data_IF_906590140404
#
_entry.id   IF_906590140404
#
_cell.length_a   1.000
_cell.length_b   1.000
_cell.length_c   1.000
_cell.angle_alpha   90.00
_cell.angle_beta   90.00
_cell.angle_gamma   90.00
#
_symmetry.space_group_name_H-M   'P 1'
#
loop_
_entity.id
_entity.type
_entity.pdbx_description
1 polymer ?
#
# COMPACT_ATOMS: atom_id res chain seq x y z
N UNK A 1 -0.37 -22.21 -16.46
CA UNK A 1 1.25 -22.81 -17.51
C UNK A 1 1.58 -22.25 -18.59
N UNK A 2 0.85 -20.98 -19.43
CA UNK A 2 1.43 -20.06 -20.67
C UNK A 2 1.92 -19.16 -20.16
N UNK A 3 1.08 -18.29 -19.48
CA UNK A 3 1.59 -17.44 -18.77
C UNK A 3 2.99 -17.30 -18.22
N UNK A 4 3.32 -18.35 -17.16
CA UNK A 4 4.50 -18.68 -16.73
C UNK A 4 5.82 -19.21 -17.76
N UNK A 5 5.56 -19.76 -18.82
CA UNK A 5 6.52 -20.09 -20.08
C UNK A 5 6.89 -18.46 -20.05
N UNK A 6 5.91 -17.44 -20.80
CA UNK A 6 6.07 -16.31 -21.71
C UNK A 6 6.49 -15.32 -20.04
N UNK A 7 6.61 -15.56 -19.57
CA UNK A 7 7.43 -15.06 -17.91
C UNK A 7 8.74 -15.36 -18.39
N UNK A 8 9.25 -16.62 -17.90
CA UNK A 8 10.47 -17.27 -17.95
C UNK A 8 11.27 -16.77 -19.73
N UNK A 9 10.91 -16.66 -20.89
CA UNK A 9 11.08 -16.40 -21.93
C UNK A 9 11.88 -15.20 -21.94
N UNK A 10 10.88 -13.87 -21.52
CA UNK A 10 11.37 -12.30 -21.00
C UNK A 10 12.67 -12.18 -20.66
N UNK A 11 12.98 -13.12 -19.62
CA UNK A 11 14.17 -13.13 -18.50
C UNK A 11 14.86 -14.03 -19.13
N UNK A 12 15.29 -14.63 -19.38
CA UNK A 12 16.34 -16.22 -19.53
C UNK A 12 18.01 -15.04 -20.51
N UNK A 13 18.13 -14.40 -19.28
CA UNK A 13 19.72 -13.65 -19.66
C UNK A 13 20.17 -13.63 -18.53
N UNK A 14 21.66 -13.62 -19.23
CA UNK A 14 23.09 -13.52 -17.91
C UNK A 14 23.09 -12.28 -17.21
N UNK A 15 22.13 -11.38 -17.50
CA UNK A 15 21.87 -10.18 -17.21
C UNK A 15 21.58 -10.04 -15.58
N UNK A 16 21.70 -9.13 -14.89
CA UNK A 16 21.13 -8.59 -13.57
C UNK A 16 20.01 -7.74 -13.97
N UNK A 17 18.77 -8.44 -12.76
CA UNK A 17 17.56 -8.14 -12.42
C UNK A 17 17.43 -7.28 -11.52
N UNK A 18 16.98 -6.21 -12.02
CA UNK A 18 16.31 -5.19 -10.61
C UNK A 18 14.66 -5.10 -10.25
N UNK A 19 14.03 -5.22 -9.49
CA UNK A 19 13.12 -5.65 -9.13
C UNK A 19 12.70 -4.08 -8.07
N UNK A 20 11.50 -3.51 -8.78
CA UNK A 20 10.96 -2.10 -8.27
C UNK A 20 9.75 -2.74 -7.75
N UNK A 21 9.50 -1.55 -6.24
CA UNK A 21 7.91 -1.88 -5.54
C UNK A 21 7.67 -0.65 -4.85
N UNK A 22 6.78 -0.08 -4.52
CA UNK A 22 6.36 0.47 -3.12
C UNK A 22 6.47 -0.28 -1.92
N UNK A 23 7.36 -0.35 -1.13
CA UNK A 23 7.44 -1.13 -0.01
C UNK A 23 6.38 -1.22 1.09
N UNK A 24 5.63 -2.01 0.32
CA UNK A 24 4.69 -2.79 1.76
C UNK A 24 4.50 -3.93 1.62
N UNK A 25 3.75 -4.50 2.73
CA UNK A 25 3.52 -6.42 2.62
C UNK A 25 3.76 -7.09 1.58
N UNK A 26 2.55 -6.70 0.54
CA UNK A 26 2.20 -7.00 -1.00
C UNK A 26 3.09 -6.85 -1.62
N UNK A 27 3.89 -5.88 -1.92
CA UNK A 27 4.86 -5.56 -3.33
C UNK A 27 6.28 -6.19 -2.31
N UNK A 28 6.45 -6.23 -0.97
CA UNK A 28 7.88 -7.33 -0.99
C UNK A 28 7.83 -8.40 -1.11
N UNK A 29 6.55 -9.31 -0.99
CA UNK A 29 6.18 -10.68 -0.81
C UNK A 29 6.26 -10.83 -1.86
N UNK A 30 5.68 -10.38 -3.33
CA UNK A 30 5.47 -10.52 -4.54
C UNK A 30 6.96 -10.22 -5.07
N UNK A 31 7.64 -9.03 -4.99
CA UNK A 31 9.20 -8.96 -5.38
C UNK A 31 10.17 -10.24 -4.98
N UNK A 32 10.05 -10.85 -3.67
CA UNK A 32 10.44 -12.06 -2.87
C UNK A 32 10.11 -13.79 -4.25
N UNK A 33 8.93 -13.28 -4.12
CA UNK A 33 8.48 -14.32 -5.58
C UNK A 33 8.86 -14.09 -6.38
N UNK A 34 8.70 -13.47 -7.41
CA UNK A 34 9.73 -13.38 -8.25
C UNK A 34 10.96 -13.40 -8.85
N UNK A 35 11.91 -12.25 -7.59
CA UNK A 35 13.16 -13.23 -7.11
C UNK A 35 13.53 -14.47 -6.95
N UNK A 36 12.51 -15.64 -6.21
CA UNK A 36 12.49 -16.36 -6.56
C UNK A 36 11.88 -17.58 -7.62
N UNK A 37 11.21 -17.08 -8.55
CA UNK A 37 10.99 -17.87 -9.90
C UNK A 37 12.18 -17.56 -10.98
N UNK A 38 13.07 -16.31 -10.54
CA UNK A 38 14.23 -15.82 -11.20
C UNK A 38 15.09 -16.52 -11.02
N UNK A 39 15.05 -17.35 -9.90
CA UNK A 39 16.60 -18.21 -9.36
C UNK A 39 17.30 -18.92 -11.02
N UNK A 40 18.23 -18.71 -10.93
CA UNK A 40 19.35 -19.00 -11.98
C UNK A 40 18.98 -19.28 -13.59
N UNK A 41 17.94 -17.97 -13.42
CA UNK A 41 17.95 -17.54 -15.13
C UNK A 41 18.02 -16.37 -15.07
N UNK A 42 18.64 -15.72 -14.43
CA UNK A 42 19.45 -14.51 -14.06
C UNK A 42 20.72 -14.03 -13.33
N UNK A 43 21.77 -13.37 -13.61
CA UNK A 43 22.48 -13.09 -13.11
C UNK A 43 22.85 -13.49 -11.79
N UNK A 44 22.00 -12.21 -11.09
CA UNK A 44 21.26 -11.88 -9.86
C UNK A 44 20.05 -11.10 -9.48
N UNK A 45 19.76 -11.09 -8.78
CA UNK A 45 18.49 -10.19 -8.28
C UNK A 45 18.39 -9.51 -7.33
N UNK A 46 18.31 -7.69 -7.81
CA UNK A 46 18.26 -6.94 -6.66
C UNK A 46 17.47 -6.24 -6.70
N UNK A 47 16.68 -6.26 -5.07
CA UNK A 47 15.52 -5.50 -4.75
C UNK A 47 15.54 -4.09 -4.27
N UNK A 48 14.11 -3.18 -4.71
CA UNK A 48 14.49 -1.58 -5.08
C UNK A 48 13.49 -1.06 -4.46
N UNK A 49 13.26 -0.16 -3.31
CA UNK A 49 11.97 0.62 -2.74
C UNK A 49 12.11 1.77 -3.51
N UNK A 50 11.28 2.21 -3.43
CA UNK A 50 10.80 3.91 -4.01
C UNK A 50 10.73 4.62 -2.89
N UNK A 51 9.42 4.42 -1.84
CA UNK A 51 8.87 4.85 -0.91
C UNK A 51 9.98 4.70 0.29
N UNK A 52 9.56 5.83 1.52
CA UNK A 52 10.46 5.49 2.54
C UNK A 52 9.81 4.54 3.44
N UNK A 53 10.18 3.60 4.28
CA UNK A 53 9.74 2.92 5.27
C UNK A 53 9.52 2.77 6.51
N UNK A 54 8.70 3.25 7.57
CA UNK A 54 8.44 3.58 8.32
C UNK A 54 7.40 3.15 9.36
N UNK A 55 6.51 2.32 8.79
CA UNK A 55 5.19 1.77 9.40
C UNK A 55 5.95 0.33 10.33
N UNK A 56 5.90 0.29 11.74
CA UNK A 56 6.42 -0.72 12.54
C UNK A 56 6.13 -2.25 12.06
N UNK A 57 5.22 -2.17 11.47
CA UNK A 57 4.70 -3.53 11.02
C UNK A 57 5.61 -4.14 9.68
N UNK A 58 6.01 -3.22 8.62
CA UNK A 58 6.61 -3.20 7.19
C UNK A 58 8.19 -3.20 8.06
N UNK A 59 8.60 -2.66 9.04
CA UNK A 59 10.02 -2.90 9.61
C UNK A 59 10.46 -4.30 10.02
N UNK A 60 9.39 -4.78 11.08
CA UNK A 60 9.34 -6.02 11.51
C UNK A 60 9.35 -6.87 10.46
N UNK A 61 8.73 -6.98 9.43
CA UNK A 61 8.46 -7.66 8.45
C UNK A 61 9.93 -8.15 7.58
N UNK A 62 10.42 -6.78 7.13
CA UNK A 62 11.58 -6.64 6.46
C UNK A 62 12.78 -7.48 7.44
N UNK A 63 12.93 -7.05 9.07
CA UNK A 63 13.76 -7.46 10.02
C UNK A 63 13.18 -9.36 9.99
N UNK A 64 12.54 -9.57 10.46
CA UNK A 64 12.11 -11.20 10.98
C UNK A 64 11.87 -11.98 9.61
N UNK A 65 11.59 -11.65 8.44
CA UNK A 65 11.79 -11.97 7.10
C UNK A 65 13.40 -11.89 6.28
N UNK A 66 14.40 -11.30 7.12
CA UNK A 66 15.23 -10.83 6.48
C UNK A 66 15.17 -10.41 4.75
N UNK A 67 14.79 -9.01 4.96
CA UNK A 67 14.23 -8.98 3.46
C UNK A 67 15.00 -7.71 2.55
N UNK A 68 16.55 -8.09 2.25
CA UNK A 68 17.55 -7.38 1.33
C UNK A 68 17.02 -6.54 0.32
N UNK A 69 16.75 -4.99 0.41
CA UNK A 69 16.55 -4.25 -0.58
C UNK A 69 16.97 -2.85 -0.31
N UNK A 70 17.07 -2.14 -1.00
CA UNK A 70 17.42 -0.68 -1.11
C UNK A 70 16.74 0.13 -1.68
N UNK A 71 16.90 1.58 -1.37
CA UNK A 71 16.10 2.69 -1.95
C UNK A 71 16.86 3.19 -2.89
N UNK A 72 15.66 3.13 -4.06
CA UNK A 72 15.93 4.00 -5.25
C UNK A 72 15.41 5.35 -5.69
N UNK A 73 15.47 6.12 -5.98
CA UNK A 73 14.93 7.75 -6.58
C UNK A 73 15.52 7.36 -8.49
N UNK A 74 16.29 7.09 -8.88
CA UNK A 74 16.63 6.73 -10.48
C UNK A 74 16.67 5.42 -10.26
N UNK A 75 16.85 5.30 -12.09
CA UNK A 75 17.45 4.09 -12.48
C UNK A 75 18.88 4.40 -12.80
N UNK A 76 19.01 5.76 -13.73
CA UNK A 76 20.67 6.16 -14.05
C UNK A 76 21.90 5.80 -13.46
N UNK A 77 22.89 5.42 -14.14
CA UNK A 77 23.73 5.12 -13.51
C UNK A 77 23.89 3.38 -12.91
N UNK A 78 23.30 3.04 -12.98
CA UNK A 78 23.26 1.25 -12.40
C UNK A 78 23.55 0.51 -13.08
N UNK A 79 24.51 -0.34 -12.58
CA UNK A 79 24.63 -1.59 -13.73
C UNK A 79 23.57 -2.77 -13.38
N UNK A 80 22.28 -2.09 -13.79
CA UNK A 80 21.29 -2.94 -13.90
C UNK A 80 20.56 -2.62 -15.35
N UNK A 81 20.49 -3.91 -16.53
CA UNK A 81 19.77 -3.68 -17.74
C UNK A 81 18.49 -4.04 -17.78
N UNK A 82 17.69 -4.98 -16.97
CA UNK A 82 16.69 -5.73 -16.68
C UNK A 82 15.74 -5.03 -15.57
N UNK A 83 14.76 -4.29 -15.65
CA UNK A 83 13.99 -4.29 -14.69
C UNK A 83 12.64 -4.55 -14.75
N UNK A 84 12.12 -4.92 -13.73
CA UNK A 84 10.73 -5.43 -13.18
C UNK A 84 9.93 -4.24 -12.20
N UNK A 85 9.03 -4.38 -12.58
CA UNK A 85 8.15 -3.73 -11.44
C UNK A 85 6.84 -4.41 -10.94
N UNK A 86 6.85 -4.70 -9.36
CA UNK A 86 5.67 -5.76 -9.04
C UNK A 86 4.47 -4.77 -8.29
N UNK A 87 3.69 -4.93 -7.79
CA UNK A 87 2.35 -4.26 -7.12
C UNK A 87 2.49 -2.92 -7.52
N UNK A 88 2.83 -2.61 -8.68
CA UNK A 88 2.61 -1.32 -9.21
C UNK A 88 2.75 -1.31 -10.69
N UNK A 89 2.60 0.08 -11.17
CA UNK A 89 2.85 0.87 -12.80
C UNK A 89 4.07 1.61 -12.89
N UNK A 90 4.55 1.90 -14.18
CA UNK A 90 5.42 2.81 -14.06
C UNK A 90 5.49 3.92 -13.82
N UNK A 91 3.37 4.62 -14.21
CA UNK A 91 3.29 5.75 -14.43
C UNK A 91 2.79 5.84 -13.30
N UNK A 92 2.92 5.19 -11.94
CA UNK A 92 2.82 5.61 -10.37
C UNK A 92 3.83 6.63 -9.98
N UNK A 93 4.87 6.64 -10.82
CA UNK A 93 6.21 7.13 -10.43
C UNK A 93 6.56 7.61 -11.37
N UNK A 94 6.74 9.29 -11.13
CA UNK A 94 6.89 10.20 -12.14
C UNK A 94 8.61 9.97 -12.90
N UNK A 95 9.66 9.56 -11.88
CA UNK A 95 10.89 8.85 -12.56
C UNK A 95 11.17 7.81 -12.85
N UNK A 96 9.69 7.07 -13.19
CA UNK A 96 9.57 5.66 -14.08
C UNK A 96 8.81 6.08 -14.84
N UNK A 97 7.78 7.20 -15.28
CA UNK A 97 6.51 6.84 -15.74
C UNK A 97 6.76 6.15 -17.57
N UNK A 98 8.11 6.45 -17.79
CA UNK A 98 8.39 7.16 -19.29
C UNK A 98 9.77 5.70 -19.49
N UNK A 99 9.98 4.83 -18.63
CA UNK A 99 10.50 3.80 -18.37
C UNK A 99 9.89 2.29 -18.91
N UNK A 100 10.72 1.91 -19.91
CA UNK A 100 9.69 0.66 -20.19
C UNK A 100 10.69 -0.84 -19.57
N UNK A 101 9.50 -1.11 -18.41
CA UNK A 101 10.21 -2.42 -17.77
C UNK A 101 10.01 -3.76 -18.97
N UNK A 102 10.85 -4.76 -18.43
CA UNK A 102 11.16 -5.91 -18.72
C UNK A 102 9.52 -7.03 -18.82
N UNK A 103 9.34 -6.70 -17.08
CA UNK A 103 8.17 -7.16 -16.67
C UNK A 103 7.37 -5.85 -15.67
N UNK A 104 6.11 -6.17 -15.40
CA UNK A 104 4.87 -5.61 -14.98
C UNK A 104 4.06 -6.27 -14.74
N UNK A 105 3.59 -6.48 -13.44
CA UNK A 105 3.04 -7.57 -12.40
C UNK A 105 2.17 -6.78 -11.57
N UNK A 106 0.82 -6.69 -11.10
CA UNK A 106 -0.20 -5.76 -10.57
C UNK A 106 -1.43 -6.46 -10.91
N UNK A 107 -2.21 -5.83 -9.50
CA UNK A 107 -3.59 -6.35 -9.73
C UNK A 107 -4.27 -4.18 -9.74
N UNK A 108 -3.93 -3.37 -8.97
CA UNK A 108 -4.33 -2.25 -10.05
C UNK A 108 -5.45 -2.19 -10.95
N UNK A 109 -5.43 -0.92 -11.19
CA UNK A 109 -6.23 -1.00 -12.28
C UNK A 109 -5.68 -0.01 -13.73
N UNK A 110 -5.46 -0.94 -14.34
CA UNK A 110 -4.58 -0.81 -15.30
C UNK A 110 -4.23 0.59 -16.42
N UNK A 111 -3.03 0.86 -16.08
CA UNK A 111 -3.38 2.82 -16.43
C UNK A 111 -3.14 2.29 -18.02
N UNK A 112 -3.79 3.46 -18.71
CA UNK A 112 -3.32 3.43 -20.24
C UNK A 112 -1.92 3.58 -20.87
N UNK A 113 -0.90 4.03 -20.07
CA UNK A 113 0.34 4.74 -20.34
C UNK A 113 1.23 3.11 -20.31
N UNK A 114 0.50 1.87 -19.57
CA UNK A 114 1.37 1.33 -18.99
C UNK A 114 1.82 -0.12 -19.46
N UNK A 115 3.44 -0.11 -20.25
CA UNK A 115 3.74 -1.15 -21.20
C UNK A 115 4.98 -1.50 -20.85
N UNK A 116 5.70 -2.49 -21.03
CA UNK A 116 6.19 -3.70 -20.28
C UNK A 116 6.53 -4.82 -21.83
N UNK A 117 7.36 -5.46 -21.59
CA UNK A 117 7.77 -6.95 -22.32
C UNK A 117 6.93 -8.02 -21.98
N UNK A 118 6.83 -7.99 -20.97
CA UNK A 118 5.77 -9.39 -20.40
C UNK A 118 4.41 -8.36 -19.21
N UNK A 119 3.07 -8.28 -19.61
CA UNK A 119 2.95 -7.58 -18.61
C UNK A 119 1.46 -8.34 -18.45
N UNK A 120 1.10 -8.57 -17.19
CA UNK A 120 0.35 -9.40 -15.92
C UNK A 120 -0.23 -8.00 -15.35
N UNK A 121 -1.30 -8.02 -15.35
CA UNK A 121 -2.31 -6.96 -14.67
C UNK A 121 -3.47 -7.46 -14.61
N UNK A 122 -4.03 -7.73 -13.25
CA UNK A 122 -5.59 -8.35 -12.72
C UNK A 122 -5.87 -7.97 -11.93
N UNK A 123 -6.72 -6.68 -12.29
CA UNK A 123 -7.79 -6.07 -11.41
C UNK A 123 -8.75 -6.74 -10.81
N UNK A 124 -9.11 -7.64 -10.80
CA UNK A 124 -10.18 -8.72 -10.27
C UNK A 124 -9.07 -9.21 -9.04
N UNK A 125 -8.19 -8.83 -9.17
CA UNK A 125 -7.43 -9.79 -7.74
C UNK A 125 -7.29 -9.04 -6.61
N UNK A 126 -7.37 -9.47 -5.65
CA UNK A 126 -7.56 -8.46 -4.05
C UNK A 126 -5.71 -8.65 -3.77
N UNK A 127 -4.91 -9.31 -4.04
CA UNK A 127 -3.40 -9.11 -3.91
C UNK A 127 -2.46 -9.58 -4.95
N UNK A 128 -1.55 -8.71 -5.37
CA UNK A 128 -0.92 -9.21 -5.98
C UNK A 128 0.06 -10.46 -5.36
N UNK A 129 -0.13 -10.95 -4.28
CA UNK A 129 0.83 -11.98 -3.41
C UNK A 129 -0.26 -13.17 -3.78
N UNK A 130 -1.22 -12.50 -4.42
CA UNK A 130 -2.05 -13.96 -4.91
C UNK A 130 -1.86 -14.56 -6.38
N UNK A 131 -1.36 -13.59 -7.39
CA UNK A 131 -0.71 -13.34 -8.88
C UNK A 131 0.22 -14.57 -8.31
N UNK A 132 1.16 -13.81 -7.53
CA UNK A 132 2.45 -14.45 -7.70
C UNK A 132 2.54 -15.89 -6.87
N UNK A 133 1.65 -16.62 -6.16
CA UNK A 133 1.41 -17.91 -5.63
C UNK A 133 1.17 -18.84 -6.79
N UNK A 134 0.08 -17.88 -7.73
CA UNK A 134 -0.05 -18.79 -8.99
C UNK A 134 0.96 -19.35 -9.80
N UNK A 135 1.48 -17.89 -10.02
CA UNK A 135 3.24 -18.46 -10.73
C UNK A 135 3.92 -19.25 -9.90
N UNK A 136 3.94 -19.25 -8.85
CA UNK A 136 5.12 -20.26 -7.81
C UNK A 136 4.41 -21.96 -7.95
N UNK A 137 3.05 -21.88 -7.81
CA UNK A 137 2.25 -22.89 -8.34
C UNK A 137 2.36 -23.32 -9.33
N UNK A 138 2.18 -22.58 -10.43
CA UNK A 138 2.67 -23.19 -12.59
C UNK A 138 3.68 -23.36 -12.52
N UNK A 139 4.70 -23.13 -11.77
CA UNK A 139 6.50 -23.22 -11.89
C UNK A 139 6.61 -24.46 -11.27
N UNK A 140 5.82 -25.30 -10.78
CA UNK A 140 5.78 -25.95 -9.68
C UNK A 140 6.66 -25.69 -8.49
N UNK A 141 7.16 -24.69 -7.84
CA UNK A 141 8.22 -23.92 -6.81
C UNK A 141 7.34 -24.24 -5.81
N UNK A 142 7.33 -25.17 -4.31
CA UNK A 142 7.21 -24.91 -3.26
C UNK A 142 7.72 -24.11 -2.73
N UNK A 143 6.92 -22.99 -2.07
CA UNK A 143 7.45 -22.08 -1.35
C UNK A 143 8.33 -22.39 0.01
N UNK A 144 9.57 -21.91 0.36
CA UNK A 144 10.18 -21.66 1.60
C UNK A 144 9.17 -21.18 2.34
N UNK A 145 9.22 -21.57 3.84
CA UNK A 145 8.53 -21.06 5.20
C UNK A 145 8.33 -19.30 5.04
N UNK A 146 9.35 -18.28 4.68
CA UNK A 146 9.98 -17.59 4.81
C UNK A 146 8.89 -16.74 3.50
N UNK A 147 9.14 -17.46 2.61
CA UNK A 147 8.55 -16.82 1.27
C UNK A 147 6.62 -16.80 1.60
N UNK A 148 6.48 -18.68 1.58
CA UNK A 148 5.31 -18.19 2.16
C UNK A 148 4.74 -17.41 3.30
N UNK A 149 5.58 -17.12 4.44
CA UNK A 149 5.14 -16.36 5.54
C UNK A 149 4.88 -14.75 4.92
N UNK A 150 5.43 -13.93 3.79
CA UNK A 150 5.46 -13.09 3.04
C UNK A 150 4.13 -13.02 2.51
N UNK A 151 4.28 -13.91 1.40
CA UNK A 151 3.08 -13.99 0.43
C UNK A 151 1.65 -13.69 1.27
N UNK A 152 1.37 -15.01 2.51
CA UNK A 152 0.19 -15.13 3.40
C UNK A 152 -0.01 -13.39 3.92
N UNK A 153 1.48 -12.66 4.47
CA UNK A 153 0.81 -11.78 5.31
C UNK A 153 0.34 -10.67 4.16
N UNK A 154 1.15 -10.48 2.98
CA UNK A 154 0.91 -9.72 1.83
C UNK A 154 -0.51 -9.80 1.42
N UNK A 155 -1.29 -10.95 1.00
CA UNK A 155 -2.51 -11.05 0.40
C UNK A 155 -3.52 -10.98 2.07
N UNK A 156 -3.07 -11.36 3.33
CA UNK A 156 -3.84 -10.70 4.49
C UNK A 156 -4.15 -9.54 4.51
N UNK A 157 -2.65 -8.69 4.57
CA UNK A 157 -3.05 -7.01 4.40
C UNK A 157 -4.07 -6.04 3.43
N UNK A 158 -3.21 -6.97 2.30
CA UNK A 158 -4.26 -5.89 0.78
C UNK A 158 -5.69 -6.08 0.84
N UNK A 159 -6.09 -7.68 1.65
CA UNK A 159 -7.09 -7.69 0.94
C UNK A 159 -8.18 -7.43 2.96
N UNK A 160 -7.55 -6.68 3.78
CA UNK A 160 -7.91 -6.33 5.25
C UNK A 160 -9.02 -7.87 5.59
N UNK A 161 -7.91 -8.71 5.34
CA UNK A 161 -8.42 -10.23 6.08
C UNK A 161 -9.87 -10.49 5.62
N UNK A 162 -9.79 -10.47 3.87
CA UNK A 162 -10.84 -10.34 3.37
C UNK A 162 -12.36 -10.07 3.67
N UNK A 163 -12.03 -8.66 3.95
CA UNK A 163 -12.99 -7.40 4.37
C UNK A 163 -13.22 -7.08 3.00
N UNK A 164 -11.87 -6.61 2.72
CA UNK A 164 -12.11 -6.19 1.42
C UNK A 164 -12.46 -7.12 0.42
N UNK A 165 -13.05 -6.51 -0.95
CA UNK A 165 -13.71 -6.96 -2.28
C UNK A 165 -12.31 -8.24 -2.80
N UNK A 166 -12.61 -9.61 -2.24
CA UNK A 166 -11.78 -10.38 -2.29
C UNK A 166 -12.03 -11.48 -3.36
N UNK A 167 -11.54 -12.15 -4.58
CA UNK A 167 -12.21 -13.78 -4.57
C UNK A 167 -11.86 -14.86 -3.94
N UNK A 168 -12.28 -16.05 -5.08
CA UNK A 168 -12.07 -17.03 -4.56
C UNK A 168 -10.40 -17.79 -4.85
N UNK A 169 -10.12 -16.79 -5.67
CA UNK A 169 -8.38 -17.32 -6.18
C UNK A 169 -7.34 -16.50 -4.95
N UNK A 170 -8.23 -15.43 -4.21
CA UNK A 170 -7.33 -15.15 -2.96
C UNK A 170 -7.15 -15.85 -1.48
N UNK A 171 -8.39 -16.30 -1.36
CA UNK A 171 -8.88 -17.43 -0.13
C UNK A 171 -8.23 -18.62 -0.61
N UNK A 172 -7.67 -19.23 -2.10
CA UNK A 172 -7.24 -20.65 -2.28
C UNK A 172 -5.54 -19.97 -2.57
N UNK A 173 -5.68 -19.12 -2.43
CA UNK A 173 -3.95 -19.01 -2.60
C UNK A 173 -3.40 -18.66 -0.65
N UNK A 174 -4.45 -17.90 -0.36
CA UNK A 174 -3.86 -17.77 1.14
C UNK A 174 -4.16 -19.72 1.85
N UNK A 175 -4.95 -20.24 1.71
CA UNK A 175 -4.91 -21.71 1.94
C UNK A 175 -4.10 -21.99 1.86
N UNK A 176 -3.62 -22.36 0.40
CA UNK A 176 -2.57 -22.84 -0.14
C UNK A 176 -1.06 -22.62 1.06
N UNK A 177 -0.90 -21.17 1.04
CA UNK A 177 0.73 -20.44 1.52
C UNK A 177 0.30 -21.06 3.19
N UNK A 178 -1.08 -21.01 4.09
CA UNK A 178 -1.41 -21.09 5.07
C UNK A 178 -0.11 -22.78 5.56
N UNK A 179 -0.36 -23.79 4.95
CA UNK A 179 0.45 -24.78 4.72
C UNK A 179 2.06 -25.01 5.30
N UNK A 180 2.49 -23.62 5.01
CA UNK A 180 3.75 -23.45 4.91
C UNK A 180 4.28 -22.25 5.31
N UNK A 181 3.20 -21.32 5.77
CA UNK A 181 3.80 -19.74 6.51
C UNK A 181 3.86 -20.15 8.02
N UNK A 182 4.45 -19.35 8.69
CA UNK A 182 5.07 -19.73 9.99
C UNK A 182 4.07 -18.45 10.65
N UNK A 183 2.81 -18.44 11.26
CA UNK A 183 1.57 -17.99 12.18
C UNK A 183 2.68 -16.90 13.26
N UNK A 184 3.44 -17.74 13.86
CA UNK A 184 4.22 -16.99 15.28
C UNK A 184 5.18 -15.78 14.52
N UNK A 185 5.52 -15.89 13.05
CA UNK A 185 6.42 -14.95 13.03
C UNK A 185 5.10 -13.60 12.16
N UNK A 186 3.74 -13.87 11.67
CA UNK A 186 3.21 -13.01 11.22
C UNK A 186 2.56 -12.25 12.85
N UNK A 187 2.03 -13.34 13.74
CA UNK A 187 1.92 -12.53 14.96
C UNK A 187 3.10 -11.48 15.82
N UNK A 188 4.20 -11.84 15.54
CA UNK A 188 5.22 -11.15 15.76
C UNK A 188 5.20 -9.77 15.14
N UNK A 189 5.00 -9.38 13.73
CA UNK A 189 5.08 -8.38 12.99
C UNK A 189 3.91 -7.81 12.91
N UNK A 190 2.71 -8.64 13.33
CA UNK A 190 1.11 -7.62 13.82
C UNK A 190 1.18 -6.98 15.26
N UNK A 191 2.33 -7.69 16.28
CA UNK A 191 2.19 -6.95 17.30
C UNK A 191 3.23 -5.60 17.74
N UNK A 192 3.52 -5.62 16.13
CA UNK A 192 5.05 -4.32 16.24
C UNK A 192 4.46 -3.14 15.66
N UNK A 193 3.31 -3.07 15.69
CA UNK A 193 2.46 -2.12 15.10
C UNK A 193 2.13 -0.83 15.87
N UNK A 194 2.74 -0.94 17.16
CA UNK A 194 2.55 0.11 17.98
C UNK A 194 3.57 0.57 18.70
N UNK A 195 4.22 1.56 18.63
CA UNK A 195 5.28 1.92 19.24
C UNK A 195 4.87 3.08 20.60
N UNK A 196 6.07 3.16 21.57
CA UNK A 196 5.57 4.11 22.41
C UNK A 196 4.87 5.58 21.66
N UNK A 197 5.91 6.25 20.75
CA UNK A 197 5.06 7.56 20.09
C UNK A 197 3.63 7.04 19.41
N UNK A 198 3.48 6.24 19.29
CA UNK A 198 1.79 5.28 18.30
C UNK A 198 1.22 5.90 19.62
N UNK A 199 1.57 5.87 20.78
CA UNK A 199 0.53 5.49 22.06
C UNK A 199 0.51 6.97 22.61
N UNK A 200 0.96 7.61 22.87
CA UNK A 200 1.09 8.96 22.72
C UNK A 200 0.26 9.79 21.94
N UNK A 201 0.30 9.50 20.37
CA UNK A 201 -0.74 10.06 19.21
C UNK A 201 -2.09 9.80 19.37
N UNK A 202 -2.08 8.70 20.23
CA UNK A 202 -3.65 7.60 20.29
C UNK A 202 -4.04 8.22 21.64
N UNK A 203 -3.38 8.46 22.31
CA UNK A 203 -3.71 9.53 23.66
C UNK A 203 -4.33 10.70 23.21
N UNK A 204 -3.92 11.82 22.71
CA UNK A 204 -3.71 13.04 22.23
C UNK A 204 -5.07 12.91 21.39
N UNK A 205 -5.40 11.74 19.89
CA UNK A 205 -6.81 11.47 19.38
C UNK A 205 -7.61 11.21 20.10
N UNK A 206 -7.94 10.49 21.24
CA UNK A 206 -9.03 9.78 22.19
C UNK A 206 -9.22 11.51 23.34
N UNK A 207 -8.01 12.12 23.01
CA UNK A 207 -8.52 13.31 24.32
C UNK A 207 -8.87 14.36 23.54
N UNK A 208 -8.84 14.13 21.98
CA UNK A 208 -9.27 15.25 21.18
C UNK A 208 -10.31 14.62 20.30
N UNK A 209 -11.43 13.55 20.19
CA UNK A 209 -12.16 12.70 19.38
C UNK A 209 -13.56 13.97 19.05
N UNK A 210 -13.66 14.43 18.17
CA UNK A 210 -14.81 14.48 18.13
C UNK A 210 -16.23 13.83 17.15
N UNK A 211 -17.21 13.31 18.01
CA UNK A 211 -18.20 12.38 17.09
C UNK A 211 -19.57 13.29 16.84
N UNK A 212 -19.16 13.04 15.44
CA UNK A 212 -20.22 13.75 14.90
C UNK A 212 -21.57 12.99 13.91
N UNK A 213 -22.26 12.58 14.82
CA UNK A 213 -23.53 11.67 14.44
C UNK A 213 -22.68 10.17 14.03
N UNK A 214 -22.58 9.69 12.74
CA UNK A 214 -21.78 8.45 12.77
C UNK A 214 -20.15 8.65 12.47
N UNK A 215 -19.49 9.36 12.18
CA UNK A 215 -18.71 10.28 12.37
C UNK A 215 -17.55 10.44 13.44
N UNK A 216 -15.99 9.57 13.32
CA UNK A 216 -15.48 10.26 14.62
C UNK A 216 -14.34 10.95 13.76
N UNK A 217 -14.11 12.06 14.04
CA UNK A 217 -12.87 12.74 13.52
C UNK A 217 -12.25 13.25 15.21
N UNK A 218 -10.80 13.56 14.57
CA UNK A 218 -9.79 14.31 14.86
C UNK A 218 -8.67 14.83 14.02
N UNK A 219 -8.57 16.26 14.86
CA UNK A 219 -7.40 17.04 13.92
C UNK A 219 -6.18 17.37 15.12
N UNK A 220 -4.73 16.13 14.34
CA UNK A 220 -4.26 16.19 15.23
C UNK A 220 -2.55 17.05 15.06
N UNK A 221 -2.94 18.13 14.34
CA UNK A 221 -2.24 19.32 14.07
C UNK A 221 -0.63 18.85 13.57
N UNK A 222 0.48 19.22 13.95
CA UNK A 222 1.55 19.01 13.24
C UNK A 222 1.65 17.40 13.54
N UNK A 223 2.40 16.42 12.21
CA UNK A 223 3.18 15.29 12.32
C UNK A 223 4.29 14.86 11.84
N UNK A 224 4.93 14.57 12.86
CA UNK A 224 6.23 14.08 12.67
C UNK A 224 6.39 12.96 11.53
N UNK A 225 5.15 12.07 11.55
CA UNK A 225 4.84 10.88 10.95
C UNK A 225 3.58 10.59 10.42
N UNK A 226 3.18 10.72 9.47
CA UNK A 226 1.92 10.52 8.76
C UNK A 226 0.83 9.62 9.25
N UNK A 227 2.01 8.44 9.06
CA UNK A 227 1.08 6.78 9.26
C UNK A 227 0.67 6.79 10.84
N UNK A 228 0.77 7.96 11.43
CA UNK A 228 -0.23 7.96 13.22
C UNK A 228 -1.49 8.03 12.11
N UNK A 229 -1.61 8.73 11.36
CA UNK A 229 -3.48 9.31 11.11
C UNK A 229 -4.09 7.91 10.52
N UNK A 230 -3.22 7.09 10.21
CA UNK A 230 -3.91 5.55 9.46
C UNK A 230 -4.14 4.82 10.73
N UNK A 231 -3.19 4.49 11.44
CA UNK A 231 -3.40 3.60 12.75
C UNK A 231 -4.40 4.32 13.12
N UNK A 232 -4.74 5.77 13.74
CA UNK A 232 -5.88 6.20 14.72
C UNK A 232 -7.14 6.03 14.01
N UNK A 233 -6.95 6.25 12.23
CA UNK A 233 -8.16 6.26 11.42
C UNK A 233 -9.05 4.64 11.92
N UNK A 234 -7.51 3.80 11.61
CA UNK A 234 -8.22 2.28 11.85
C UNK A 234 -8.70 1.82 13.59
N UNK A 235 -7.82 2.93 13.93
CA UNK A 235 -8.63 2.73 15.63
C UNK A 235 -10.10 3.28 16.04
N UNK A 236 -10.29 4.02 15.25
CA UNK A 236 -11.65 4.86 15.38
C UNK A 236 -12.72 4.27 14.80
N UNK A 237 -12.56 3.14 13.97
CA UNK A 237 -13.35 2.60 13.01
C UNK A 237 -14.20 1.02 14.25
N UNK A 238 -12.90 0.93 15.22
CA UNK A 238 -13.66 0.02 16.16
C UNK A 238 -14.59 0.17 17.18
N UNK A 239 -15.37 1.54 17.14
CA UNK A 239 -15.87 2.67 18.13
C UNK A 239 -17.17 1.82 17.32
N UNK A 240 -17.94 1.07 18.24
CA UNK A 240 -19.63 0.45 17.40
C UNK A 240 -20.71 1.50 17.23
N UNK A 241 -20.51 2.89 17.65
CA UNK A 241 -21.38 4.18 17.07
C UNK A 241 -20.58 4.99 15.49
N UNK A 242 -19.59 4.11 15.33
CA UNK A 242 -18.87 5.25 13.91
C UNK A 242 -19.08 3.93 12.84
N UNK A 243 -19.34 4.60 11.92
CA UNK A 243 -19.24 4.09 10.15
C UNK A 243 -18.09 4.44 9.52
N UNK A 244 -17.62 5.84 9.99
CA UNK A 244 -16.73 6.76 9.44
C UNK A 244 -15.29 7.45 10.48
N UNK A 245 -14.12 6.97 10.04
CA UNK A 245 -13.74 7.64 10.47
C UNK A 245 -12.72 8.90 10.26
N UNK A 246 -12.21 9.75 9.98
CA UNK A 246 -11.74 11.00 9.23
C UNK A 246 -10.63 11.79 10.43
N UNK A 247 -9.24 11.45 10.12
CA UNK A 247 -8.20 11.78 10.91
C UNK A 247 -7.02 12.87 9.77
N UNK A 248 -7.04 13.67 10.49
CA UNK A 248 -6.52 14.68 9.73
C UNK A 248 -4.97 15.23 10.51
N UNK A 249 -4.12 15.84 9.91
CA UNK A 249 -2.73 16.79 10.29
C UNK A 249 -2.07 16.98 9.60
N UNK A 250 -0.96 17.83 9.38
CA UNK A 250 -0.55 18.72 9.13
C UNK A 250 1.45 17.86 9.16
N UNK A 251 1.45 17.56 7.92
CA UNK A 251 2.86 17.08 7.44
C UNK A 251 3.76 17.90 6.51
N UNK A 252 5.02 17.63 6.48
CA UNK A 252 5.93 18.79 5.52
C UNK A 252 5.12 19.84 4.32
N UNK A 253 4.36 20.96 5.67
CA UNK A 253 3.05 22.00 4.44
C UNK A 253 2.43 21.84 4.09
N UNK A 254 1.80 20.25 3.88
CA UNK A 254 0.70 19.59 3.26
C UNK A 254 -0.59 19.21 4.64
N UNK A 255 -1.74 19.44 4.68
CA UNK A 255 -3.03 18.44 5.31
C UNK A 255 -3.06 17.38 4.46
N UNK A 256 -2.90 16.67 5.53
CA UNK A 256 -3.09 14.96 5.53
C UNK A 256 -4.26 14.40 5.75
N UNK A 257 -5.82 14.10 5.43
CA UNK A 257 -6.81 13.28 5.80
C UNK A 257 -6.50 11.89 5.58
N UNK A 258 -6.94 11.21 6.28
CA UNK A 258 -7.42 9.79 6.31
C UNK A 258 -8.54 9.26 6.27
N UNK A 259 -9.64 8.97 5.75
CA UNK A 259 -10.71 8.71 5.13
C UNK A 259 -10.65 7.31 5.33
N UNK A 260 -11.91 6.84 6.71
CA UNK A 260 -12.01 5.14 6.28
C UNK A 260 -13.69 4.75 6.54
N UNK A 261 -14.17 4.04 5.83
CA UNK A 261 -15.82 3.54 5.68
C UNK A 261 -16.16 2.43 6.05
N UNK A 262 -17.38 2.19 6.94
CA UNK A 262 -17.54 1.09 6.85
C UNK A 262 -19.33 1.04 6.17
N UNK A 263 -19.70 1.73 6.15
CA UNK A 263 -21.18 2.41 4.89
C UNK A 263 -21.36 1.38 3.89
N UNK A 264 -21.68 0.46 3.83
CA UNK A 264 -22.15 -0.21 2.78
C UNK A 264 -22.46 0.62 1.44
N UNK A 265 -23.24 1.96 1.55
CA UNK A 265 -23.65 2.82 0.88
C UNK A 265 -22.54 3.68 0.66
N UNK A 266 -21.52 4.10 1.25
CA UNK A 266 -20.86 5.18 1.33
C UNK A 266 -19.56 4.75 0.70
N UNK A 267 -18.57 5.68 -0.33
CA UNK A 267 -17.91 5.53 -0.84
C UNK A 267 -16.50 6.74 -0.07
N UNK A 268 -15.15 6.39 -0.13
CA UNK A 268 -14.67 7.18 0.79
C UNK A 268 -13.60 7.83 -0.22
N UNK A 269 -13.29 7.30 -1.10
CA UNK A 269 -12.70 7.43 -1.92
C UNK A 269 -13.52 9.14 -2.89
N UNK A 270 -14.61 8.53 -3.36
CA UNK A 270 -15.61 9.94 -3.81
C UNK A 270 -15.84 10.77 -2.36
N UNK A 271 -15.64 10.85 -1.45
CA UNK A 271 -15.67 11.99 -0.21
C UNK A 271 -14.49 12.37 -0.08
N UNK A 272 -13.26 11.62 -0.32
CA UNK A 272 -12.42 12.42 -0.21
C UNK A 272 -11.67 13.89 -1.51
N UNK A 273 -12.54 12.67 -2.64
CA UNK A 273 -12.50 14.17 -4.05
C UNK A 273 -13.39 15.38 -3.72
N UNK A 274 -14.92 14.82 -3.02
CA UNK A 274 -15.79 16.20 -2.57
C UNK A 274 -15.44 17.00 -1.81
N UNK A 275 -14.43 16.21 -0.84
CA UNK A 275 -14.08 17.28 0.45
C UNK A 275 -12.87 18.30 0.36
N UNK A 276 -12.21 17.24 -0.52
CA UNK A 276 -11.12 18.33 -0.40
C UNK A 276 -10.37 18.40 -1.68
N UNK A 277 -10.46 18.12 -3.19
CA UNK A 277 -10.49 18.37 -4.79
C UNK A 277 -10.33 19.37 -5.09
N UNK A 278 -10.73 20.36 -4.40
CA UNK A 278 -10.83 21.67 -4.54
C UNK A 278 -9.75 22.25 -4.38
N UNK A 279 -8.58 21.67 -3.69
CA UNK A 279 -8.13 22.69 -2.99
C UNK A 279 -6.62 21.97 -3.90
N UNK A 280 -6.89 21.72 -5.40
CA UNK A 280 -6.02 20.96 -6.12
C UNK A 280 -4.76 19.98 -5.12
N UNK A 281 -5.01 19.08 -4.68
CA UNK A 281 -4.36 17.96 -3.85
C UNK A 281 -5.07 17.29 -4.47
N UNK A 282 -3.66 16.41 -4.29
CA UNK A 282 -4.06 14.33 -4.18
C UNK A 282 -5.27 14.31 -3.15
N UNK A 283 -6.48 13.81 -3.96
CA UNK A 283 -7.63 13.48 -2.97
C UNK A 283 -8.21 11.88 -3.51
N UNK A 284 -7.81 11.37 -3.57
CA UNK A 284 -8.70 9.77 -3.87
C UNK A 284 -8.67 8.26 -2.74
N UNK A 285 -9.18 7.10 -3.60
CA UNK A 285 -9.11 5.85 -2.78
C UNK A 285 -10.09 4.85 -3.15
N UNK A 286 -10.56 4.14 -2.53
CA UNK A 286 -11.50 2.97 -2.32
C UNK A 286 -12.77 3.49 -1.39
N UNK A 287 -13.76 2.25 -1.83
CA UNK A 287 -15.24 2.54 -1.00
C UNK A 287 -14.53 2.93 0.61
N UNK A 288 -13.87 1.96 1.08
CA UNK A 288 -13.75 1.47 2.85
C UNK A 288 -12.40 2.60 2.71
N UNK A 289 -11.72 3.08 2.23
CA UNK A 289 -10.63 3.46 2.75
C UNK A 289 -9.64 4.84 1.63
N UNK A 290 -9.61 6.15 1.98
CA UNK A 290 -9.34 7.07 1.03
C UNK A 290 -8.33 8.13 1.90
N UNK A 291 -7.13 8.59 0.86
CA UNK A 291 -6.39 9.74 1.48
C UNK A 291 -6.35 10.95 0.65
N UNK A 292 -6.09 12.05 1.25
CA UNK A 292 -6.03 13.40 0.76
C UNK A 292 -4.84 14.01 1.20
N UNK A 293 -3.71 14.83 0.18
CA UNK A 293 -2.98 15.33 0.07
C UNK A 293 -3.32 16.91 -0.59
N UNK A 294 -3.26 17.90 0.72
CA UNK A 294 -3.50 19.04 0.19
C UNK A 294 -2.48 19.83 0.84
N UNK A 295 -1.19 20.71 -0.02
CA UNK A 295 -0.83 21.79 0.27
C UNK A 295 -1.17 22.88 0.89
N UNK A 296 -0.85 23.24 2.02
CA UNK A 296 -1.47 24.11 3.03
C UNK A 296 -1.21 26.01 2.06
N UNK A 297 -0.50 26.08 1.41
CA UNK A 297 -0.81 27.17 0.14
C UNK A 297 -1.87 27.29 -0.17
N UNK A 298 -2.48 26.07 -0.88
CA UNK A 298 -3.48 25.97 -1.51
C UNK A 298 -4.76 26.15 -0.85
N UNK A 299 -4.64 25.70 0.44
CA UNK A 299 -5.76 25.89 1.71
C UNK A 299 -5.92 27.39 1.39
N UNK A 300 -4.67 28.05 2.01
CA UNK A 300 -4.46 29.12 2.57
C UNK A 300 -4.69 30.75 1.23
N UNK A 301 -4.62 30.01 0.04
CA UNK A 301 -5.12 30.89 -0.85
C UNK A 301 -6.63 31.14 -0.97
N UNK A 302 -7.09 29.93 -0.91
CA UNK A 302 -8.99 29.59 -0.80
C UNK A 302 -9.46 30.20 0.36
N UNK A 303 -8.91 30.28 1.68
CA UNK A 303 -9.22 30.35 2.64
C UNK A 303 -9.18 31.34 3.57
N UNK A 304 -7.79 32.03 3.28
CA UNK A 304 -7.00 32.92 3.88
C UNK A 304 -5.85 32.17 5.07
N UNK A 305 -5.32 32.97 5.11
CA UNK A 305 -3.33 32.17 6.14
C UNK A 305 -4.04 31.76 7.63
N UNK A 306 -5.06 32.55 8.34
CA UNK A 306 -5.62 32.70 9.79
C UNK A 306 -6.86 31.57 9.64
N UNK A 307 -7.00 30.92 8.90
CA UNK A 307 -7.97 29.53 8.85
C UNK A 307 -7.53 28.58 9.15
N UNK A 308 -8.37 28.49 10.59
CA UNK A 308 -8.65 27.36 11.54
C UNK A 308 -8.94 26.16 10.75
N UNK A 309 -7.97 25.07 10.60
CA UNK A 309 -8.26 23.98 10.07
C UNK A 309 -8.84 23.22 10.10
N UNK A 310 -8.90 22.53 11.47
CA UNK A 310 -9.89 21.97 12.38
C UNK A 310 -11.38 22.13 12.02
N UNK A 311 -11.68 23.71 12.36
CA UNK A 311 -12.78 23.67 12.08
C UNK A 311 -13.38 24.32 10.56
N UNK A 312 -12.69 23.87 9.63
CA UNK A 312 -12.60 23.81 8.03
C UNK A 312 -13.15 22.48 8.06
N UNK A 313 -11.86 21.36 8.37
CA UNK A 313 -12.77 20.36 7.72
C UNK A 313 -13.50 19.82 8.71
N UNK A 314 -14.35 19.98 9.95
CA UNK A 314 -15.05 19.68 10.05
C UNK A 314 -16.31 20.08 9.66
N UNK A 315 -16.40 21.40 9.29
CA UNK A 315 -17.44 22.44 8.46
C UNK A 315 -18.06 21.39 7.75
N UNK A 316 -16.70 20.89 6.62
CA UNK A 316 -16.77 20.25 5.53
C UNK A 316 -17.15 18.51 5.88
N UNK A 317 -16.68 17.97 6.54
CA UNK A 317 -17.76 16.81 6.98
C UNK A 317 -19.03 16.64 7.67
N UNK A 318 -19.73 18.27 8.13
CA UNK A 318 -20.61 18.03 8.83
C UNK A 318 -21.53 18.05 7.46
N UNK A 319 -21.18 19.28 6.50
CA UNK A 319 -22.32 19.30 5.43
C UNK A 319 -23.41 17.69 4.74
N UNK A 320 -24.07 18.16 5.03
CA UNK A 320 -25.19 16.84 4.12
C UNK A 320 -25.05 17.33 2.69
N UNK A 321 -24.86 16.11 1.99
CA UNK A 321 -25.09 16.06 0.41
C UNK A 321 -23.84 17.05 -0.71
#
# INVERSE_FOLDING_TARGET
TERCARLFETLDSDEPLGIVMSADPDAMASALALKRLMWRRVKRVVLYHVNPIERPDNLALIKLLKIKQNRIRSMRGRKIKRWAIVDSQPAHYKPFENHLFDIVIDHHPLLPSTKARFLDVREDYGANSTIMTEYLRAAKITPSPRLATALFYGIKTDTDAFVRESLPKDINAFQYLYRYANMNTIKKIESSEITRDTLDQLRFAMEHLTLVKDKAFVYMDKLSNPDHLVIIADFFMKLAETQWSVVAGVHEEKLIVIIRNADIRGDAGDRAKKWFGLWEGLAGGHKSAARAEVPLENIHQATGKDMDLEKLILARIKRKK
#
